data_IF_193573610370
#
_entry.id   IF_193573610370
#
_cell.length_a   1.000
_cell.length_b   1.000
_cell.length_c   1.000
_cell.angle_alpha   90.00
_cell.angle_beta   90.00
_cell.angle_gamma   90.00
#
_symmetry.space_group_name_H-M   'P 1'
#
loop_
_entity.id
_entity.type
_entity.pdbx_description
1 polymer ?
#
# COMPACT_ATOMS: atom_id res chain seq x y z
N UNK A 1 23.45 -8.67 -41.91
CA UNK A 1 22.31 -9.79 -42.54
C UNK A 1 21.47 -8.59 -41.64
N UNK A 2 20.31 -7.32 -42.89
CA UNK A 2 19.55 -7.39 -41.93
C UNK A 2 17.90 -8.27 -41.69
N UNK A 3 17.44 -8.38 -41.19
CA UNK A 3 15.84 -8.66 -40.70
C UNK A 3 15.43 -7.98 -39.26
N UNK A 4 14.90 -7.45 -39.38
CA UNK A 4 13.45 -7.32 -37.59
C UNK A 4 12.40 -8.38 -38.37
N UNK A 5 11.77 -9.05 -37.15
CA UNK A 5 10.84 -9.67 -37.21
C UNK A 5 10.06 -10.07 -35.89
N UNK A 6 9.48 -9.66 -35.43
CA UNK A 6 8.08 -10.05 -34.08
C UNK A 6 9.16 -9.73 -33.13
N UNK A 7 8.57 -8.75 -31.96
CA UNK A 7 7.42 -8.66 -31.40
C UNK A 7 6.46 -9.63 -30.94
N UNK A 8 7.08 -10.08 -29.53
CA UNK A 8 6.68 -10.97 -28.83
C UNK A 8 6.19 -9.93 -27.36
N UNK A 9 4.77 -8.83 -27.44
CA UNK A 9 4.34 -8.66 -26.37
C UNK A 9 3.42 -9.34 -26.14
N UNK A 10 3.84 -10.12 -24.31
CA UNK A 10 2.46 -10.31 -23.51
C UNK A 10 3.41 -10.47 -22.49
N UNK A 11 3.36 -9.18 -21.23
CA UNK A 11 3.24 -9.70 -19.80
C UNK A 11 4.35 -9.29 -19.51
N UNK A 12 5.99 -8.54 -19.18
CA UNK A 12 6.67 -8.22 -18.65
C UNK A 12 6.34 -7.57 -17.59
N UNK A 13 5.21 -7.54 -16.80
CA UNK A 13 5.58 -7.78 -15.57
C UNK A 13 5.69 -8.71 -14.21
N UNK A 14 7.18 -8.80 -14.21
CA UNK A 14 7.22 -9.46 -13.26
C UNK A 14 7.50 -8.84 -12.05
N UNK A 15 6.14 -8.69 -11.07
CA UNK A 15 6.08 -8.68 -9.99
C UNK A 15 5.66 -9.53 -9.03
N UNK A 16 6.79 -10.19 -8.90
CA UNK A 16 6.66 -11.68 -8.01
C UNK A 16 6.41 -10.55 -6.60
N UNK A 17 5.30 -10.91 -6.04
CA UNK A 17 4.08 -10.67 -5.18
C UNK A 17 4.93 -11.13 -4.09
N UNK A 18 5.98 -11.12 -2.91
CA UNK A 18 6.67 -11.30 -2.05
C UNK A 18 4.59 -11.02 -1.11
N UNK A 19 4.20 -12.05 -0.90
CA UNK A 19 2.84 -11.66 -0.15
C UNK A 19 3.37 -11.51 1.33
N UNK A 20 3.88 -10.52 1.44
CA UNK A 20 4.58 -9.62 2.50
C UNK A 20 4.05 -8.52 2.50
N UNK A 21 3.20 -8.13 3.23
CA UNK A 21 3.34 -6.56 3.39
C UNK A 21 3.70 -5.56 2.13
N UNK A 22 3.25 -5.80 1.29
CA UNK A 22 3.25 -4.40 0.24
C UNK A 22 2.64 -3.04 0.59
N UNK A 23 2.94 -2.39 1.41
CA UNK A 23 1.99 -1.10 1.67
C UNK A 23 2.82 -0.16 0.39
N UNK A 24 0.98 -0.01 -0.15
CA UNK A 24 1.37 1.43 -1.54
C UNK A 24 1.45 2.40 -0.82
N UNK A 25 2.02 3.33 -0.86
CA UNK A 25 1.71 5.12 -0.71
C UNK A 25 1.20 5.61 -2.18
N UNK A 26 0.12 5.32 -2.54
CA UNK A 26 -0.38 6.37 -3.42
C UNK A 26 -0.39 7.92 -3.02
N UNK A 27 0.52 8.84 -3.84
CA UNK A 27 0.29 10.46 -3.68
C UNK A 27 -0.58 10.75 -4.41
N UNK A 28 -1.98 11.30 -4.22
CA UNK A 28 -2.49 11.84 -4.34
C UNK A 28 -2.39 13.23 -4.29
N UNK A 29 -2.00 14.05 -5.30
CA UNK A 29 -1.39 15.55 -4.87
C UNK A 29 -0.06 15.46 -4.19
N UNK A 30 0.93 15.74 -5.35
CA UNK A 30 2.45 16.56 -5.24
C UNK A 30 2.44 17.41 -3.58
N UNK A 31 2.78 17.54 -2.47
CA UNK A 31 3.25 18.52 -1.80
C UNK A 31 4.00 19.58 -2.09
N UNK A 32 2.93 20.75 -2.48
CA UNK A 32 3.20 22.00 -2.62
C UNK A 32 3.63 22.82 -1.36
N UNK A 33 4.78 22.81 -1.43
CA UNK A 33 5.85 24.44 -0.53
C UNK A 33 4.74 24.69 0.34
N UNK A 34 4.26 24.51 1.55
CA UNK A 34 3.43 25.34 2.15
C UNK A 34 1.46 24.41 2.41
N UNK A 35 1.59 23.25 1.88
CA UNK A 35 0.47 22.79 2.09
C UNK A 35 0.45 21.49 2.62
N UNK A 36 0.05 20.61 2.84
CA UNK A 36 -0.08 19.56 3.63
C UNK A 36 -0.63 18.54 2.69
N UNK A 37 -0.23 17.23 2.08
CA UNK A 37 -0.42 16.70 0.82
C UNK A 37 -1.18 15.57 1.22
N UNK A 38 -2.23 15.27 0.96
CA UNK A 38 -3.26 13.81 1.10
C UNK A 38 -2.70 12.59 0.64
N UNK A 39 -2.41 11.92 1.46
CA UNK A 39 -1.65 10.56 0.49
C UNK A 39 -2.25 9.70 1.19
N UNK A 40 -2.63 8.32 -0.01
CA UNK A 40 -3.42 6.87 0.82
C UNK A 40 -2.25 6.15 0.81
N UNK A 41 -2.66 5.39 2.03
CA UNK A 41 -1.68 4.21 2.59
C UNK A 41 -2.97 2.59 1.88
N UNK A 42 -2.20 1.74 1.39
CA UNK A 42 -3.10 0.49 1.69
C UNK A 42 -2.24 -0.49 1.82
N UNK A 43 -2.39 -1.44 3.01
CA UNK A 43 -2.34 -2.80 2.95
C UNK A 43 -2.88 -3.73 3.13
N UNK A 44 -2.82 -5.09 2.49
CA UNK A 44 -3.20 -6.14 3.21
C UNK A 44 -2.97 -7.35 3.90
N UNK A 45 -3.47 -8.61 4.38
CA UNK A 45 -2.30 -9.27 4.79
C UNK A 45 -3.97 -10.56 4.97
N UNK A 46 -3.30 -11.60 4.94
CA UNK A 46 -4.04 -13.14 4.98
C UNK A 46 -3.39 -13.37 6.22
N UNK A 47 -4.60 -14.04 7.29
CA UNK A 47 -4.21 -14.84 8.29
C UNK A 47 -5.38 -15.85 8.87
N UNK A 48 -5.15 -16.98 9.78
CA UNK A 48 -6.12 -17.60 10.12
C UNK A 48 -7.73 -17.06 10.90
N UNK A 49 -7.54 -16.20 11.30
CA UNK A 49 -8.23 -15.41 12.20
C UNK A 49 -8.89 -14.04 11.08
N UNK A 50 -10.03 -13.80 11.42
CA UNK A 50 -10.12 -12.36 11.07
C UNK A 50 -9.66 -10.96 11.88
N UNK A 51 -9.54 -11.23 13.05
CA UNK A 51 -9.21 -10.30 14.11
C UNK A 51 -7.53 -10.49 13.72
N UNK A 52 -6.72 -11.38 13.29
CA UNK A 52 -5.51 -11.36 12.85
C UNK A 52 -5.13 -10.80 11.48
N UNK A 53 -6.02 -11.27 10.92
CA UNK A 53 -6.16 -10.01 9.10
C UNK A 53 -5.76 -8.68 9.09
N UNK A 54 -6.93 -8.22 9.96
CA UNK A 54 -7.09 -7.37 10.49
C UNK A 54 -5.80 -6.03 10.93
N UNK A 55 -5.55 -6.78 12.01
CA UNK A 55 -4.27 -5.96 12.84
C UNK A 55 -3.25 -6.52 11.62
N UNK A 56 -3.11 -7.11 11.13
CA UNK A 56 -1.85 -7.31 10.15
C UNK A 56 -1.78 -6.28 9.04
N UNK A 57 -2.79 -6.07 8.46
CA UNK A 57 -3.79 -4.83 7.74
C UNK A 57 -2.74 -3.47 8.32
N UNK A 58 -3.55 -3.55 8.90
CA UNK A 58 -3.31 -2.13 9.97
C UNK A 58 -1.97 -1.62 10.61
N UNK A 59 -1.38 -2.87 11.00
CA UNK A 59 0.24 -2.63 10.88
C UNK A 59 1.03 -2.68 10.08
N UNK A 60 0.47 -3.31 8.65
CA UNK A 60 0.93 -2.61 7.30
C UNK A 60 1.28 -1.05 7.05
N UNK A 61 -0.17 -0.99 7.19
CA UNK A 61 -0.35 0.87 6.55
C UNK A 61 0.45 1.54 7.78
N UNK A 62 0.50 1.40 8.44
CA UNK A 62 1.38 2.22 10.31
C UNK A 62 2.84 2.08 9.67
N UNK A 63 3.30 0.88 9.14
CA UNK A 63 4.56 0.71 8.54
C UNK A 63 4.98 1.47 7.18
N UNK A 64 4.20 1.61 6.55
CA UNK A 64 4.15 2.01 5.03
C UNK A 64 3.74 3.93 5.59
N UNK A 65 3.22 4.45 6.58
CA UNK A 65 3.71 5.60 6.64
C UNK A 65 4.98 6.16 7.49
N UNK A 66 5.30 5.66 8.31
CA UNK A 66 6.44 5.58 8.71
C UNK A 66 7.45 5.39 7.84
N UNK A 67 7.65 4.59 7.42
CA UNK A 67 8.51 4.80 5.89
C UNK A 67 8.35 5.10 4.93
N UNK A 68 6.65 6.43 4.60
CA UNK A 68 7.25 7.47 3.90
C UNK A 68 7.57 8.63 4.54
N UNK A 69 7.21 8.08 6.37
CA UNK A 69 7.84 10.14 6.61
C UNK A 69 9.37 9.79 6.73
N UNK A 70 9.87 9.12 7.18
CA UNK A 70 12.04 8.78 7.15
C UNK A 70 12.08 9.38 5.43
N UNK A 71 11.19 8.94 4.38
CA UNK A 71 11.95 8.76 2.83
C UNK A 71 11.88 10.27 2.70
N UNK A 72 10.92 10.95 3.01
CA UNK A 72 10.64 12.04 2.80
C UNK A 72 10.82 13.06 3.51
N UNK A 73 11.24 13.21 5.10
CA UNK A 73 11.54 14.51 5.90
C UNK A 73 9.94 14.64 6.10
N UNK A 74 8.97 13.88 6.29
CA UNK A 74 7.77 14.49 6.75
C UNK A 74 7.06 14.15 8.05
N UNK A 75 5.92 14.17 8.38
CA UNK A 75 5.05 14.07 9.28
C UNK A 75 3.68 13.70 8.66
N UNK A 76 3.38 12.78 8.80
CA UNK A 76 2.00 12.29 8.82
C UNK A 76 0.78 12.09 9.43
N UNK A 77 -0.36 12.55 9.36
CA UNK A 77 -1.35 12.35 10.25
C UNK A 77 -2.42 12.33 9.45
N UNK A 78 -3.05 10.52 10.19
CA UNK A 78 -3.83 10.19 9.52
C UNK A 78 -5.55 10.51 9.49
N UNK A 79 -5.90 10.70 8.80
CA UNK A 79 -7.44 11.21 8.38
C UNK A 79 -8.53 10.80 8.73
N UNK A 80 -8.30 9.23 8.33
CA UNK A 80 -9.59 7.87 8.50
C UNK A 80 -9.13 7.17 7.55
N UNK A 81 -9.69 5.76 7.50
CA UNK A 81 -9.53 4.97 6.97
C UNK A 81 -10.46 4.15 6.92
N UNK A 82 -10.89 2.88 6.09
CA UNK A 82 -11.34 1.80 5.61
C UNK A 82 -10.68 0.61 5.98
N UNK A 83 -11.21 0.13 6.95
CA UNK A 83 -10.72 -1.96 7.10
C UNK A 83 -11.41 -2.40 6.34
N UNK A 84 -11.54 -3.46 6.00
CA UNK A 84 -12.30 -4.69 5.16
C UNK A 84 -11.76 -5.89 5.60
N UNK A 85 -12.28 -6.59 6.47
CA UNK A 85 -12.32 -8.05 6.00
C UNK A 85 -13.03 -9.04 5.62
N UNK A 86 -12.53 -9.85 4.66
CA UNK A 86 -12.95 -11.31 3.59
C UNK A 86 -12.98 -12.59 3.82
N UNK A 87 -13.34 -13.64 4.18
CA UNK A 87 -13.36 -14.74 4.37
C UNK A 87 -12.54 -15.19 2.92
N UNK A 88 -11.79 -15.96 2.83
CA UNK A 88 -11.26 -16.26 1.73
C UNK A 88 -11.03 -17.99 0.96
N UNK A 89 -11.13 -18.64 2.62
CA UNK A 89 -11.56 -19.75 2.51
C UNK A 89 -11.72 -20.32 4.23
N UNK A 90 -12.05 -21.45 4.20
CA UNK A 90 -12.05 -21.85 5.06
C UNK A 90 -11.80 -21.72 6.43
N UNK A 91 -10.40 -21.75 6.43
CA UNK A 91 -9.42 -21.15 7.53
C UNK A 91 -8.14 -19.95 6.85
N UNK A 92 -9.07 -18.92 6.00
CA UNK A 92 -7.95 -17.98 5.66
C UNK A 92 -9.20 -16.68 5.89
N UNK A 93 -8.71 -15.31 6.52
CA UNK A 93 -9.10 -14.15 5.90
C UNK A 93 -8.17 -13.37 5.49
N UNK A 94 -8.76 -12.43 4.37
CA UNK A 94 -8.26 -11.53 4.08
C UNK A 94 -8.74 -10.25 4.79
N UNK A 95 -7.84 -9.71 5.55
CA UNK A 95 -7.34 -8.46 6.09
C UNK A 95 -6.88 -7.27 5.04
N UNK A 96 -8.02 -6.17 4.95
CA UNK A 96 -7.62 -4.86 3.88
C UNK A 96 -7.32 -3.65 4.54
N UNK A 97 -6.76 -3.01 4.79
CA UNK A 97 -6.68 -1.81 5.34
C UNK A 97 -6.43 -0.24 4.36
N UNK A 98 -7.03 0.43 4.17
CA UNK A 98 -6.80 1.53 3.74
C UNK A 98 -7.05 3.17 4.24
N UNK A 99 -5.77 3.59 4.54
CA UNK A 99 -5.79 5.02 5.30
C UNK A 99 -5.40 6.03 4.84
N UNK A 100 -6.22 7.04 4.92
CA UNK A 100 -5.37 8.94 4.07
C UNK A 100 -4.95 9.40 5.20
N UNK A 101 -3.81 10.02 4.97
CA UNK A 101 -3.18 10.43 5.69
C UNK A 101 -2.58 12.07 5.51
N UNK A 102 -2.68 12.85 6.43
CA UNK A 102 -2.09 14.56 5.63
C UNK A 102 -0.49 14.57 6.11
N UNK A 103 -0.07 14.78 4.75
CA UNK A 103 2.08 14.87 5.11
C UNK A 103 2.19 15.85 5.02
N UNK A 104 2.97 16.51 6.03
CA UNK A 104 3.80 18.12 5.57
C UNK A 104 5.03 17.82 5.90
N UNK A 105 6.08 18.28 5.34
CA UNK A 105 7.36 18.43 5.20
C UNK A 105 7.36 19.67 6.58
N UNK A 106 8.51 18.82 7.54
CA UNK A 106 8.71 19.69 8.96
C UNK A 106 9.99 20.48 8.63
#
# INVERSE_FOLDING_TARGET
MRSLKSILLVGALAIGLPLGTASVAMADEAAKPGKPGVISFGAAALAETADQAIRLAQDGVDRGIAEHEKRTGTTCKKLGGLVTVEKKSEKLYLGSAHVKAACRKG
#
